data_IF_095605932007
#
_entry.id   IF_095605932007
#
_cell.length_a   1.000
_cell.length_b   1.000
_cell.length_c   1.000
_cell.angle_alpha   90.00
_cell.angle_beta   90.00
_cell.angle_gamma   90.00
#
_symmetry.space_group_name_H-M   'P 1'
#
loop_
_entity.id
_entity.type
_entity.pdbx_description
1 polymer ?
#
# COMPACT_ATOMS: atom_id res chain seq x y z
N UNK A 1 -9.78 0.09 8.00
CA UNK A 1 -8.75 -0.43 7.36
C UNK A 1 -7.71 0.14 7.53
N UNK A 2 -6.30 -0.05 7.14
CA UNK A 2 -5.13 0.83 7.38
C UNK A 2 -4.31 0.76 5.72
N UNK A 3 -4.07 1.58 5.36
CA UNK A 3 -3.37 1.88 4.03
C UNK A 3 -1.77 2.02 4.41
N UNK A 4 -0.89 1.16 3.67
CA UNK A 4 0.63 1.30 3.88
C UNK A 4 1.09 1.48 2.87
N UNK A 5 2.36 2.57 2.95
CA UNK A 5 2.90 2.99 1.45
C UNK A 5 4.19 2.67 1.43
N UNK A 6 5.30 2.15 0.57
CA UNK A 6 6.44 2.18 0.61
C UNK A 6 6.56 2.78 -1.25
N UNK A 7 8.04 3.32 -1.19
CA UNK A 7 8.51 3.90 -2.70
C UNK A 7 9.18 2.75 -3.36
N UNK A 8 9.61 1.81 -3.06
CA UNK A 8 10.60 0.60 -3.18
C UNK A 8 10.00 -0.80 -3.10
N UNK A 9 10.20 -1.68 -4.36
CA UNK A 9 9.22 -2.98 -3.79
C UNK A 9 10.23 -3.66 -3.09
N UNK A 10 11.30 -3.46 -1.75
CA UNK A 10 12.08 -3.88 -1.18
C UNK A 10 11.21 -3.38 0.01
N UNK A 11 11.02 -2.45 0.52
CA UNK A 11 10.23 -1.45 1.14
C UNK A 11 8.98 -2.10 1.40
N UNK A 12 8.29 -2.85 0.70
CA UNK A 12 6.98 -3.37 0.94
C UNK A 12 7.32 -4.89 0.69
N UNK A 13 7.79 -5.49 0.48
CA UNK A 13 7.94 -7.09 0.14
C UNK A 13 7.80 -8.05 0.94
N UNK A 14 8.36 -7.50 2.65
CA UNK A 14 8.09 -8.33 3.48
C UNK A 14 6.96 -8.06 4.45
N UNK A 15 6.01 -6.87 3.92
CA UNK A 15 4.92 -7.14 4.48
C UNK A 15 3.94 -7.50 3.21
N UNK A 16 4.04 -7.69 2.19
CA UNK A 16 3.77 -8.24 1.42
C UNK A 16 3.27 -9.87 1.80
N UNK A 17 4.61 -10.47 1.75
CA UNK A 17 5.08 -11.87 2.12
C UNK A 17 4.45 -12.22 3.95
N UNK A 18 4.19 -11.30 4.27
CA UNK A 18 3.48 -11.42 5.96
C UNK A 18 1.89 -11.26 5.67
N UNK A 19 1.53 -10.83 4.68
CA UNK A 19 -0.13 -10.49 4.46
C UNK A 19 -0.57 -11.92 4.26
N UNK A 20 -2.01 -11.95 5.15
CA UNK A 20 -2.52 -13.08 4.74
C UNK A 20 -3.86 -12.81 4.03
N UNK A 21 -5.14 -13.79 3.35
CA UNK A 21 -5.98 -13.81 2.64
C UNK A 21 -5.86 -12.83 1.96
N UNK A 22 -4.52 -12.57 0.86
CA UNK A 22 -4.80 -11.50 -0.28
C UNK A 22 -4.98 -11.43 -1.13
N UNK A 23 -5.49 -10.08 -2.05
CA UNK A 23 -6.19 -9.84 -2.89
C UNK A 23 -5.64 -8.87 -3.92
N UNK A 24 -4.82 -9.06 -4.36
CA UNK A 24 -4.30 -8.06 -5.71
C UNK A 24 -4.91 -7.04 -6.78
N UNK A 25 -5.37 -5.98 -6.75
CA UNK A 25 -6.30 -5.32 -7.14
C UNK A 25 -5.29 -4.05 -7.50
N UNK A 26 -5.62 -3.67 -9.36
CA UNK A 26 -5.13 -2.59 -9.80
C UNK A 26 -6.36 -2.18 -10.28
N UNK A 27 -5.38 -0.53 -10.05
CA UNK A 27 -6.50 0.30 -10.31
C UNK A 27 -5.74 1.73 -10.68
N UNK A 28 -6.01 1.98 -12.29
CA UNK A 28 -5.22 2.66 -13.06
C UNK A 28 -3.57 2.01 -13.16
N UNK A 29 -2.63 3.17 -13.04
CA UNK A 29 -0.78 2.36 -13.29
C UNK A 29 -0.86 2.03 -11.46
N UNK A 30 -1.26 1.84 -10.56
CA UNK A 30 -1.11 1.13 -9.81
C UNK A 30 -1.53 -0.30 -9.00
N UNK A 31 -1.13 -1.01 -8.60
CA UNK A 31 -0.81 -2.57 -7.97
C UNK A 31 -1.26 -2.12 -6.17
N UNK A 32 -2.46 -2.91 -6.09
CA UNK A 32 -2.60 -2.94 -4.51
C UNK A 32 -2.82 -4.13 -4.12
N UNK A 33 -2.18 -4.51 -2.73
CA UNK A 33 -2.49 -5.77 -2.42
C UNK A 33 -3.14 -5.73 -1.05
N UNK A 34 -4.56 -5.95 -1.05
CA UNK A 34 -5.13 -6.38 0.11
C UNK A 34 -5.47 -7.46 0.77
N UNK A 35 -5.49 -7.36 1.80
CA UNK A 35 -5.46 -8.64 2.64
C UNK A 35 -5.70 -8.60 4.36
N UNK A 36 -4.55 -9.26 5.21
CA UNK A 36 -4.38 -8.89 6.59
C UNK A 36 -3.28 -9.11 7.06
N UNK A 37 -2.58 -8.03 8.06
CA UNK A 37 -1.71 -7.83 9.02
C UNK A 37 -1.80 -8.51 10.26
N UNK A 38 -1.49 -10.10 11.27
CA UNK A 38 -1.59 -9.94 12.34
C UNK A 38 -3.06 -9.87 12.52
N UNK A 39 -4.46 -10.04 11.63
CA UNK A 39 -5.85 -10.36 12.09
C UNK A 39 -6.53 -8.64 11.80
N UNK A 40 -5.44 -7.56 11.45
CA UNK A 40 -6.06 -6.11 11.13
C UNK A 40 -6.19 -5.95 9.69
N UNK A 41 -7.05 -5.70 8.87
CA UNK A 41 -7.21 -4.85 7.61
C UNK A 41 -6.46 -4.18 7.13
N UNK A 42 -5.20 -5.03 6.11
CA UNK A 42 -4.65 -3.46 5.25
C UNK A 42 -4.70 -3.68 3.99
N UNK A 43 -4.31 -2.44 3.27
CA UNK A 43 -3.97 -2.30 1.39
C UNK A 43 -2.73 -1.71 1.51
N UNK A 44 -1.89 -2.45 0.81
CA UNK A 44 -0.20 -2.13 1.02
C UNK A 44 -0.13 -1.56 -0.53
N UNK A 45 0.73 -0.73 -0.95
CA UNK A 45 0.53 0.15 -2.36
C UNK A 45 2.59 0.34 -2.52
N UNK A 46 2.84 -0.49 -3.34
CA UNK A 46 4.27 0.51 -3.90
C UNK A 46 3.73 1.60 -4.69
N UNK A 47 4.29 3.00 -4.08
CA UNK A 47 3.80 4.66 -4.74
C UNK A 47 4.67 4.84 -5.63
N UNK A 48 6.30 4.20 -5.88
CA UNK A 48 7.66 4.47 -6.63
C UNK A 48 8.18 5.75 -6.34
N UNK A 49 9.50 5.75 -6.68
CA UNK A 49 10.06 7.28 -6.03
C UNK A 49 9.93 8.62 -6.39
N UNK A 50 9.74 9.13 -5.47
CA UNK A 50 9.87 10.60 -5.74
C UNK A 50 8.01 11.22 -5.00
N UNK A 51 7.99 12.65 -5.30
CA UNK A 51 6.88 13.26 -4.54
C UNK A 51 5.48 13.37 -5.17
N UNK A 52 5.86 12.97 -6.21
CA UNK A 52 4.25 13.51 -7.46
C UNK A 52 3.96 11.87 -7.66
N UNK A 53 5.28 11.07 -7.47
CA UNK A 53 4.45 9.34 -7.46
C UNK A 53 3.59 9.16 -6.24
N UNK A 54 4.63 9.16 -4.69
CA UNK A 54 3.65 9.59 -3.50
C UNK A 54 2.60 9.87 -3.23
N UNK A 55 2.38 11.28 -3.64
CA UNK A 55 1.07 11.93 -3.49
C UNK A 55 0.03 11.44 -4.47
N UNK A 56 0.06 11.14 -6.00
CA UNK A 56 -0.79 10.31 -6.46
C UNK A 56 -1.12 8.89 -6.10
N UNK A 57 -0.31 7.61 -5.82
CA UNK A 57 -1.09 6.88 -5.20
C UNK A 57 -1.33 7.14 -4.12
N UNK A 58 -1.21 7.63 -3.20
CA UNK A 58 -1.58 8.04 -1.67
C UNK A 58 -3.40 8.28 -1.87
N UNK A 59 -3.35 9.18 -2.99
CA UNK A 59 -4.61 10.04 -3.81
C UNK A 59 -5.52 8.79 -4.40
N UNK A 60 -5.04 7.59 -4.73
CA UNK A 60 -5.73 6.52 -5.74
C UNK A 60 -5.99 5.42 -4.86
N UNK A 61 -5.40 5.31 -3.64
CA UNK A 61 -5.31 4.40 -2.19
C UNK A 61 -7.07 4.51 -1.30
N UNK A 62 -6.75 6.64 -1.44
CA UNK A 62 -7.58 7.23 -0.61
C UNK A 62 -8.90 6.74 -1.47
N UNK A 63 -9.15 7.14 -2.79
CA UNK A 63 -10.32 6.71 -3.46
C UNK A 63 -10.86 5.55 -3.72
N UNK A 64 -9.77 4.51 -3.78
CA UNK A 64 -10.48 3.06 -4.22
C UNK A 64 -10.38 2.41 -2.46
N UNK A 65 -10.08 2.71 -1.48
CA UNK A 65 -9.99 1.92 -0.53
C UNK A 65 -10.65 2.58 1.03
N UNK A 66 -10.48 3.94 1.09
CA UNK A 66 -11.07 4.97 2.48
C UNK A 66 -10.39 4.13 3.19
N UNK A 67 -9.47 4.48 3.48
CA UNK A 67 -8.52 3.56 4.74
C UNK A 67 -8.83 5.04 5.87
N UNK A 68 -8.83 4.58 6.91
CA UNK A 68 -9.06 4.91 8.58
C UNK A 68 -7.68 5.65 8.92
N UNK A 69 -6.38 5.51 7.98
CA UNK A 69 -5.19 5.42 8.55
C UNK A 69 -4.31 5.34 7.39
N UNK A 70 -3.07 5.72 7.50
CA UNK A 70 -1.86 6.00 6.07
C UNK A 70 -0.53 5.88 6.67
N UNK A 71 0.22 4.57 6.79
CA UNK A 71 1.28 4.79 7.37
C UNK A 71 2.49 4.42 6.20
N UNK A 72 3.21 5.73 5.85
CA UNK A 72 4.40 5.54 5.04
C UNK A 72 5.24 4.63 5.66
N UNK A 73 6.05 3.68 5.22
CA UNK A 73 7.22 2.98 5.47
C UNK A 73 8.62 2.91 4.16
N UNK A 74 9.62 3.17 4.81
CA UNK A 74 10.57 2.92 3.62
C UNK A 74 12.03 3.54 4.73
N UNK A 75 13.11 3.70 3.54
CA UNK A 75 14.16 4.11 4.38
C UNK A 75 14.58 5.78 4.46
N UNK A 76 14.92 6.54 5.17
CA UNK A 76 15.55 7.96 5.42
C UNK A 76 16.88 8.03 4.90
#
# INVERSE_FOLDING_TARGET
MIGIIGAMEEEVAKLKELCEDREEIKKGPYFFVKGKLSGQEVVLCKAGIGKVNAAACTQALIDAFSPEQIINTGVA
#
